data_IF_376244036356
#
_entry.id   IF_376244036356
#
_cell.length_a   1.000
_cell.length_b   1.000
_cell.length_c   1.000
_cell.angle_alpha   90.00
_cell.angle_beta   90.00
_cell.angle_gamma   90.00
#
_symmetry.space_group_name_H-M   'P 1'
#
loop_
_entity.id
_entity.type
_entity.pdbx_description
1 polymer ?
#
# COMPACT_ATOMS: atom_id res chain seq x y z
N UNK A 1 -7.03 13.98 -1.02
CA UNK A 1 -6.74 12.75 -0.54
C UNK A 1 -6.03 13.33 0.84
N UNK A 2 -5.56 12.25 1.77
CA UNK A 2 -4.78 12.81 2.75
C UNK A 2 -4.08 11.26 3.07
N UNK A 3 -2.72 11.65 2.97
CA UNK A 3 -1.62 10.65 3.49
C UNK A 3 -1.23 11.06 4.89
N UNK A 4 -1.07 9.57 5.68
CA UNK A 4 -0.67 9.89 7.09
C UNK A 4 0.57 8.91 6.81
N UNK A 5 1.86 9.58 7.29
CA UNK A 5 3.08 8.46 7.68
C UNK A 5 3.48 8.19 9.25
N UNK A 6 3.85 6.98 10.08
CA UNK A 6 3.95 6.81 10.68
C UNK A 6 5.36 5.46 10.75
N UNK A 7 6.06 5.13 11.94
CA UNK A 7 7.01 4.61 11.81
C UNK A 7 6.45 3.47 12.56
N UNK A 8 6.80 2.04 12.46
CA UNK A 8 7.08 0.66 13.45
C UNK A 8 7.91 -0.38 13.09
N UNK A 9 8.60 0.14 14.10
CA UNK A 9 10.32 -0.85 14.29
C UNK A 9 10.88 -0.16 12.71
N UNK A 10 11.10 -0.75 12.18
CA UNK A 10 11.90 -0.60 10.91
C UNK A 10 11.27 -1.03 9.31
N UNK A 11 9.96 -0.91 9.89
CA UNK A 11 8.36 -0.50 8.92
C UNK A 11 8.51 0.92 8.95
N UNK A 12 7.88 1.41 7.40
CA UNK A 12 7.32 2.67 7.21
C UNK A 12 5.75 2.68 7.44
N UNK A 13 4.70 2.81 8.03
CA UNK A 13 3.34 2.83 7.81
C UNK A 13 2.53 3.66 7.04
N UNK A 14 2.01 3.97 5.88
CA UNK A 14 1.28 4.71 5.31
C UNK A 14 0.12 4.66 5.59
N UNK A 15 -0.81 5.81 5.59
CA UNK A 15 -2.28 5.36 5.79
C UNK A 15 -2.62 6.54 4.70
N UNK A 16 -3.61 6.17 3.42
CA UNK A 16 -4.39 6.83 2.45
C UNK A 16 -6.27 6.83 2.87
N UNK A 17 -6.21 8.24 3.05
CA UNK A 17 -7.48 8.81 2.97
C UNK A 17 -8.64 9.40 2.06
N UNK A 18 -8.90 8.64 1.46
CA UNK A 18 -10.24 9.88 0.09
C UNK A 18 -9.70 8.83 -1.16
N UNK A 19 -9.77 9.58 -2.00
CA UNK A 19 -10.06 9.37 -3.40
C UNK A 19 -8.35 9.32 -4.07
N UNK A 20 -8.11 7.96 -4.61
CA UNK A 20 -7.00 8.29 -5.47
C UNK A 20 -7.67 7.74 -6.82
N UNK A 21 -7.42 9.17 -7.32
CA UNK A 21 -7.52 9.30 -8.66
C UNK A 21 -6.38 9.68 -9.85
N UNK A 22 -6.76 10.48 -10.91
CA UNK A 22 -5.33 10.82 -11.69
C UNK A 22 -4.74 12.24 -11.07
N UNK A 23 -6.01 13.09 -10.62
CA UNK A 23 -5.57 14.29 -9.99
C UNK A 23 -4.74 13.96 -8.56
N UNK A 24 -4.99 13.12 -8.30
CA UNK A 24 -4.09 12.47 -6.86
C UNK A 24 -3.00 11.41 -6.74
N UNK A 25 -2.91 10.88 -7.76
CA UNK A 25 -1.86 9.56 -8.32
C UNK A 25 -0.81 10.54 -8.42
N UNK A 26 -0.53 11.07 -8.48
CA UNK A 26 0.84 11.77 -8.88
C UNK A 26 1.95 12.01 -6.99
N UNK A 27 0.81 12.48 -6.59
CA UNK A 27 1.24 13.05 -5.30
C UNK A 27 1.35 11.55 -4.57
N UNK A 28 0.39 10.99 -4.65
CA UNK A 28 0.83 9.39 -3.68
C UNK A 28 1.83 8.60 -4.66
N UNK A 29 2.10 8.55 -5.98
CA UNK A 29 3.30 7.91 -6.84
C UNK A 29 4.69 8.71 -5.92
N UNK A 30 4.62 10.05 -5.69
CA UNK A 30 5.80 10.69 -5.39
C UNK A 30 6.02 10.04 -3.78
N UNK A 31 4.96 10.56 -2.81
CA UNK A 31 5.27 10.22 -1.40
C UNK A 31 5.89 8.83 -0.77
N UNK A 32 4.93 7.66 -2.01
CA UNK A 32 5.65 6.39 -1.56
C UNK A 32 6.88 5.77 -1.88
N UNK A 33 7.61 6.85 -3.38
CA UNK A 33 8.64 6.13 -3.92
C UNK A 33 9.61 6.56 -2.46
N UNK A 34 9.60 7.74 -2.47
CA UNK A 34 10.67 8.73 -1.07
C UNK A 34 10.11 7.70 0.03
N UNK A 35 9.03 7.54 0.49
CA UNK A 35 8.81 6.62 1.82
C UNK A 35 9.38 5.27 1.88
N UNK A 36 9.88 4.70 0.30
CA UNK A 36 9.95 3.47 0.58
C UNK A 36 11.92 3.56 0.37
N UNK A 37 12.39 4.39 0.19
CA UNK A 37 13.82 5.12 0.21
C UNK A 37 14.49 4.81 1.99
N UNK A 38 13.66 5.05 3.03
CA UNK A 38 13.85 5.45 4.29
C UNK A 38 13.80 4.14 5.45
N UNK A 39 12.93 3.24 4.56
CA UNK A 39 13.04 1.70 5.12
C UNK A 39 13.11 0.56 4.74
N UNK A 40 13.20 -0.45 5.60
CA UNK A 40 13.58 -2.24 4.60
C UNK A 40 12.32 -2.38 4.15
N UNK A 41 11.18 -1.82 4.65
CA UNK A 41 8.98 -2.20 4.37
C UNK A 41 9.18 -0.91 4.88
N UNK A 42 7.46 -0.95 3.65
CA UNK A 42 6.65 -0.04 3.31
C UNK A 42 5.48 -0.96 3.88
N UNK A 43 4.43 -0.26 4.82
CA UNK A 43 3.20 -1.12 4.84
C UNK A 43 2.38 -0.33 4.70
N UNK A 44 1.24 -0.16 3.39
CA UNK A 44 0.20 0.69 2.61
C UNK A 44 -1.09 0.09 3.54
N UNK A 45 -1.73 1.00 4.17
CA UNK A 45 -3.03 0.83 4.67
C UNK A 45 -4.33 1.81 3.64
N UNK A 46 -4.80 0.72 3.03
CA UNK A 46 -5.91 1.40 2.54
C UNK A 46 -7.43 1.36 2.92
N UNK A 47 -7.44 1.38 4.12
CA UNK A 47 -8.88 1.22 4.79
C UNK A 47 -10.07 2.43 4.36
N UNK A 48 -9.07 3.53 4.45
CA UNK A 48 -9.73 4.70 4.34
C UNK A 48 -9.98 5.17 2.78
N UNK A 49 -9.75 4.49 2.06
CA UNK A 49 -10.14 4.70 0.11
C UNK A 49 -11.44 4.73 0.15
N UNK A 50 -11.81 5.54 -0.30
CA UNK A 50 -13.10 5.56 -0.88
C UNK A 50 -13.16 5.14 -2.41
N UNK A 51 -12.64 5.53 -3.01
CA UNK A 51 -12.01 5.26 -4.92
C UNK A 51 -10.84 4.95 -5.28
N UNK A 52 -11.07 4.38 -6.16
CA UNK A 52 -9.61 4.25 -7.19
C UNK A 52 -9.69 3.79 -8.07
N UNK A 53 -8.99 4.22 -9.15
CA UNK A 53 -9.03 3.71 -10.65
C UNK A 53 -7.52 3.57 -11.12
N UNK A 54 -7.78 3.50 -12.18
CA UNK A 54 -6.63 2.85 -13.13
C UNK A 54 -5.11 3.32 -13.04
N UNK A 55 -5.33 4.86 -12.85
CA UNK A 55 -4.15 5.81 -12.88
C UNK A 55 -3.53 5.45 -10.93
N UNK A 56 -4.19 4.58 -10.12
CA UNK A 56 -4.20 4.41 -8.45
C UNK A 56 -3.13 3.23 -9.01
N UNK A 57 -4.01 2.01 -9.44
CA UNK A 57 -3.49 0.72 -9.50
C UNK A 57 -1.99 0.98 -10.14
N UNK A 58 -1.89 1.63 -11.09
CA UNK A 58 -0.72 1.72 -11.88
C UNK A 58 0.41 2.63 -10.81
N UNK A 59 -0.16 3.31 -9.76
CA UNK A 59 1.03 3.66 -9.38
C UNK A 59 1.09 2.78 -8.01
N UNK A 60 0.48 1.90 -7.69
CA UNK A 60 0.63 0.87 -6.52
C UNK A 60 1.98 -0.33 -7.43
N UNK A 61 1.60 -1.03 -8.60
CA UNK A 61 1.96 -1.26 -8.95
C UNK A 61 3.64 -1.04 -9.29
N UNK A 62 3.82 0.40 -9.75
CA UNK A 62 5.27 1.30 -10.42
C UNK A 62 5.78 1.01 -8.66
N UNK A 63 5.10 1.36 -7.52
CA UNK A 63 5.64 1.06 -6.28
C UNK A 63 6.48 -0.27 -5.84
N UNK A 64 5.80 -1.36 -6.24
CA UNK A 64 5.79 -2.40 -6.13
C UNK A 64 7.15 -3.29 -7.13
N UNK A 65 7.34 -2.69 -8.19
CA UNK A 65 8.26 -3.18 -9.07
C UNK A 65 9.31 -2.04 -8.28
N UNK A 66 9.67 -0.93 -8.03
CA UNK A 66 10.63 -0.16 -7.32
C UNK A 66 11.12 -0.69 -5.79
N UNK A 67 10.31 -1.53 -5.21
CA UNK A 67 10.86 -2.41 -3.90
C UNK A 67 11.54 -3.19 -4.45
N UNK A 68 11.13 -4.24 -4.97
CA UNK A 68 11.91 -5.21 -5.91
C UNK A 68 13.24 -5.14 -6.27
N UNK A 69 13.31 -3.94 -6.85
CA UNK A 69 14.60 -3.39 -7.78
C UNK A 69 15.43 -2.88 -6.43
N UNK A 70 15.29 -2.57 -5.28
CA UNK A 70 15.69 -2.17 -4.12
C UNK A 70 15.98 -3.30 -2.83
N UNK A 71 15.40 -4.35 -3.24
CA UNK A 71 15.21 -5.33 -2.11
C UNK A 71 14.84 -5.09 -1.04
N UNK A 72 13.49 -4.61 -1.37
CA UNK A 72 12.73 -3.95 0.30
C UNK A 72 11.13 -4.53 0.08
N UNK A 73 10.26 -4.13 0.63
CA UNK A 73 9.56 -4.93 0.89
C UNK A 73 8.44 -4.04 0.95
N UNK A 74 7.30 -4.03 0.30
CA UNK A 74 6.19 -3.38 -0.07
C UNK A 74 4.72 -4.15 0.03
N UNK A 75 4.28 -3.91 1.32
CA UNK A 75 3.01 -4.84 1.49
C UNK A 75 1.41 -3.73 1.57
N UNK A 76 0.27 -4.51 1.16
CA UNK A 76 -1.35 -3.75 1.82
C UNK A 76 -1.45 -4.34 2.67
N UNK A 77 -2.59 -4.19 3.32
CA UNK A 77 -3.61 -4.45 4.12
C UNK A 77 -4.49 -3.39 4.16
N UNK A 78 -5.96 -4.05 4.70
CA UNK A 78 -7.16 -3.18 5.20
C UNK A 78 -7.64 -3.02 4.12
N UNK A 79 -7.53 -3.62 2.87
CA UNK A 79 -8.21 -2.77 1.95
C UNK A 79 -9.67 -2.92 2.19
N UNK A 80 -10.12 -1.58 1.54
CA UNK A 80 -11.26 -1.11 1.41
C UNK A 80 -12.51 -1.51 0.87
N UNK A 81 -13.87 -1.55 0.82
CA UNK A 81 -14.96 -2.71 -0.28
C UNK A 81 -14.36 -1.62 -1.49
N UNK A 82 -14.41 -0.55 -1.85
CA UNK A 82 -13.91 -0.14 -2.71
C UNK A 82 -12.40 -0.43 -3.96
N UNK A 83 -11.42 -0.74 -2.96
CA UNK A 83 -10.51 -1.17 -3.06
C UNK A 83 -10.07 -2.77 -3.89
N UNK A 84 -10.96 -3.49 -2.58
CA UNK A 84 -11.40 -4.97 -2.84
C UNK A 84 -12.04 -5.05 -4.12
N UNK A 85 -12.99 -4.47 -4.88
CA UNK A 85 -13.66 -4.75 -5.93
C UNK A 85 -12.74 -4.40 -7.31
N UNK A 86 -12.07 -3.51 -6.95
CA UNK A 86 -11.32 -2.71 -8.13
C UNK A 86 -9.95 -4.10 -8.48
N UNK A 87 -9.29 -4.04 -7.00
CA UNK A 87 -8.26 -5.52 -6.99
C UNK A 87 -8.75 -6.95 -7.59
N UNK A 88 -9.66 -7.05 -7.79
CA UNK A 88 -10.55 -8.65 -7.88
C UNK A 88 -11.32 -8.52 -9.22
N UNK A 89 -11.46 -7.43 -9.73
CA UNK A 89 -11.87 -7.08 -11.26
C UNK A 89 -10.75 -7.19 -11.98
N UNK A 90 -9.36 -6.48 -11.47
CA UNK A 90 -8.29 -6.24 -12.63
C UNK A 90 -7.33 -7.62 -12.14
N UNK A 91 -7.69 -8.13 -11.16
CA UNK A 91 -6.95 -9.72 -10.61
C UNK A 91 -5.49 -8.96 -10.47
N UNK A 92 -5.27 -7.98 -10.00
CA UNK A 92 -3.72 -7.55 -9.69
C UNK A 92 -3.84 -7.60 -7.75
N UNK A 93 -4.41 -8.57 -7.67
CA UNK A 93 -4.59 -9.13 -5.96
C UNK A 93 -3.77 -9.60 -5.70
N UNK A 94 -3.05 -10.55 -6.97
CA UNK A 94 -2.69 -11.95 -7.12
C UNK A 94 -1.11 -11.14 -6.99
N UNK A 95 -0.75 -10.08 -7.00
CA UNK A 95 0.59 -9.76 -7.41
C UNK A 95 1.21 -8.95 -6.34
N UNK A 96 0.63 -8.64 -5.36
CA UNK A 96 0.58 -7.44 -4.10
C UNK A 96 1.09 -8.58 -2.83
N UNK A 97 1.52 -8.55 -1.66
CA UNK A 97 0.99 -9.11 -0.67
C UNK A 97 0.36 -8.49 0.18
N UNK A 98 -0.90 -9.25 0.41
CA UNK A 98 -2.12 -8.37 0.79
C UNK A 98 -2.36 -8.85 2.16
N UNK A 99 -2.72 -8.23 2.95
CA UNK A 99 -2.70 -9.09 4.55
C UNK A 99 -4.18 -8.12 5.31
N UNK A 100 -4.98 -8.32 6.37
CA UNK A 100 -6.06 -7.86 6.88
C UNK A 100 -5.89 -6.86 7.90
N UNK A 101 -4.71 -7.09 8.63
CA UNK A 101 -4.66 -6.45 9.81
C UNK A 101 -3.32 -5.77 9.71
N UNK A 102 -2.82 -5.02 10.20
CA UNK A 102 -1.51 -4.26 10.40
C UNK A 102 -0.61 -5.12 11.43
N UNK A 103 -1.08 -5.85 11.77
CA UNK A 103 -0.28 -6.80 12.83
C UNK A 103 0.08 -7.64 12.18
N UNK A 104 -0.90 -8.54 11.23
CA UNK A 104 -0.34 -9.24 9.89
C UNK A 104 0.60 -8.80 9.15
N UNK A 105 0.08 -7.69 8.30
CA UNK A 105 1.22 -6.74 7.79
C UNK A 105 2.84 -6.68 7.85
N UNK A 106 2.80 -6.46 9.54
CA UNK A 106 4.06 -6.14 10.30
C UNK A 106 4.63 -7.87 10.74
N UNK A 107 3.92 -9.03 10.09
CA UNK A 107 4.37 -9.95 10.36
C UNK A 107 4.33 -10.59 12.23
N UNK A 108 3.32 -9.72 12.92
CA UNK A 108 3.50 -10.27 14.21
C UNK A 108 2.38 -11.08 14.68
N UNK A 109 1.29 -11.03 13.86
CA UNK A 109 0.55 -12.06 14.18
C UNK A 109 1.00 -13.39 14.25
N UNK A 110 2.29 -13.82 13.45
CA UNK A 110 2.66 -15.21 13.05
C UNK A 110 3.05 -15.79 14.67
N UNK A 111 2.73 -15.47 15.58
CA UNK A 111 3.43 -15.86 16.78
C UNK A 111 2.59 -16.47 17.72
N UNK A 112 1.63 -16.67 17.33
CA UNK A 112 0.69 -17.58 18.37
C UNK A 112 1.31 -19.15 17.70
N UNK A 113 1.89 -19.56 17.36
CA UNK A 113 1.54 -20.98 17.35
C UNK A 113 2.90 -21.39 18.23
#
# INVERSE_FOLDING_TARGET
>A
MKISIRDAGETKIVEIEGDVDLGTSPDLRRTLLKTLLEAPKLALNLAAIRYIDSSGIATLLEVLKDSQRRNKEFVLYGLSPAVQQVFHLTHVVRIFQVFQTEEEALGLSLIHI
#
